data_IF_705613514459
#
_entry.id   IF_705613514459
#
_cell.length_a   1.000
_cell.length_b   1.000
_cell.length_c   1.000
_cell.angle_alpha   90.00
_cell.angle_beta   90.00
_cell.angle_gamma   90.00
#
_symmetry.space_group_name_H-M   'P 1'
#
loop_
_entity.id
_entity.type
_entity.pdbx_description
1 polymer ?
#
# COMPACT_ATOMS: atom_id res chain seq x y z
N UNK A 1 -21.54 7.89 -1.77
CA UNK A 1 -22.02 6.59 -2.53
C UNK A 1 -21.06 5.32 -2.03
N UNK A 2 -19.85 5.26 -2.64
CA UNK A 2 -18.71 3.88 -2.49
C UNK A 2 -18.92 3.72 -0.83
N UNK A 3 -18.88 4.64 0.35
CA UNK A 3 -19.18 4.35 1.91
C UNK A 3 -20.31 3.44 1.82
N UNK A 4 -21.49 4.28 1.13
CA UNK A 4 -22.69 3.34 1.77
C UNK A 4 -22.61 2.04 1.27
N UNK A 5 -21.85 1.45 0.18
CA UNK A 5 -22.13 0.43 -1.12
C UNK A 5 -21.56 -0.64 0.28
N UNK A 6 -20.19 -0.39 0.78
CA UNK A 6 -19.60 -0.69 1.79
C UNK A 6 -20.23 -1.46 2.67
N UNK A 7 -20.88 -0.28 3.59
CA UNK A 7 -21.40 -0.32 5.25
C UNK A 7 -22.08 -1.25 4.85
N UNK A 8 -23.08 -1.57 3.91
CA UNK A 8 -24.67 -2.22 3.75
C UNK A 8 -24.01 -3.26 2.01
N UNK A 9 -22.80 -3.73 2.32
CA UNK A 9 -22.80 -4.69 1.14
C UNK A 9 -23.16 -5.77 0.48
N UNK A 10 -24.09 -6.19 1.57
CA UNK A 10 -24.68 -7.50 0.70
C UNK A 10 -26.74 -6.92 0.37
N UNK A 11 -26.88 -5.82 1.34
CA UNK A 11 -28.39 -5.34 0.61
C UNK A 11 -27.63 -4.69 -0.68
N UNK A 12 -26.41 -3.82 -0.96
CA UNK A 12 -26.17 -2.89 -2.09
C UNK A 12 -26.11 -4.16 -3.26
N UNK A 13 -25.32 -5.51 -2.94
CA UNK A 13 -25.28 -6.17 -4.10
C UNK A 13 -26.64 -6.77 -4.60
N UNK A 14 -28.19 -7.13 -3.98
CA UNK A 14 -28.66 -7.36 -3.48
C UNK A 14 -29.67 -6.31 -4.75
N UNK A 15 -29.94 -5.13 -4.59
CA UNK A 15 -30.58 -4.18 -5.35
C UNK A 15 -29.67 -3.83 -6.51
N UNK A 16 -28.70 -4.36 -6.74
CA UNK A 16 -28.00 -3.57 -7.91
C UNK A 16 -28.55 -4.88 -8.72
N UNK A 17 -28.39 -5.84 -8.06
CA UNK A 17 -28.24 -7.19 -8.76
C UNK A 17 -29.98 -7.00 -9.20
N UNK A 18 -30.88 -7.00 -8.12
CA UNK A 18 -32.15 -6.78 -8.56
C UNK A 18 -32.68 -5.77 -9.82
N UNK A 19 -31.89 -4.97 -9.81
CA UNK A 19 -32.18 -3.41 -10.74
C UNK A 19 -31.73 -4.08 -12.66
N UNK A 20 -30.37 -4.49 -11.88
CA UNK A 20 -29.72 -5.42 -13.17
C UNK A 20 -30.50 -6.56 -14.01
N UNK A 21 -31.03 -7.69 -12.90
CA UNK A 21 -31.88 -8.66 -13.41
C UNK A 21 -33.11 -8.15 -14.55
N UNK A 22 -34.19 -7.07 -13.64
CA UNK A 22 -35.25 -6.62 -13.68
C UNK A 22 -35.20 -5.49 -15.25
N UNK A 23 -33.69 -4.92 -15.40
CA UNK A 23 -33.05 -4.35 -16.65
C UNK A 23 -33.92 -5.44 -17.99
N UNK A 24 -32.98 -6.49 -17.53
CA UNK A 24 -32.67 -7.45 -18.59
C UNK A 24 -33.97 -8.62 -19.17
N UNK A 25 -34.93 -8.45 -17.90
CA UNK A 25 -36.08 -9.65 -18.09
C UNK A 25 -37.24 -9.66 -18.89
N UNK A 26 -37.50 -8.24 -19.45
CA UNK A 26 -38.22 -7.69 -20.68
C UNK A 26 -37.95 -8.31 -21.92
N UNK A 27 -36.21 -8.56 -22.52
CA UNK A 27 -35.42 -8.58 -23.29
C UNK A 27 -35.64 -10.14 -23.54
N UNK A 28 -35.24 -10.76 -22.22
CA UNK A 28 -35.44 -12.18 -22.40
C UNK A 28 -36.13 -12.64 -22.36
N UNK A 29 -37.21 -12.42 -21.87
CA UNK A 29 -38.74 -12.64 -22.27
C UNK A 29 -39.71 -12.05 -23.69
N UNK A 30 -38.85 -11.11 -24.66
CA UNK A 30 -39.01 -11.47 -25.89
C UNK A 30 -38.76 -12.39 -26.95
N UNK A 31 -37.53 -12.63 -26.60
CA UNK A 31 -36.97 -13.99 -27.41
C UNK A 31 -36.69 -15.44 -26.60
N UNK A 32 -37.99 -15.39 -25.69
CA UNK A 32 -38.74 -16.66 -25.62
C UNK A 32 -37.01 -17.71 -25.04
N UNK A 33 -36.56 -17.17 -24.37
CA UNK A 33 -35.25 -18.03 -23.79
C UNK A 33 -35.79 -19.05 -22.77
N UNK A 34 -35.15 -20.23 -23.17
CA UNK A 34 -34.98 -21.10 -22.24
C UNK A 34 -34.83 -21.38 -20.57
N UNK A 35 -35.04 -21.54 -19.61
CA UNK A 35 -35.39 -21.63 -18.35
C UNK A 35 -33.49 -21.35 -17.61
N UNK A 36 -33.00 -22.27 -18.87
CA UNK A 36 -31.24 -22.07 -18.52
C UNK A 36 -30.39 -21.03 -18.65
N UNK A 37 -30.99 -20.28 -20.01
CA UNK A 37 -30.72 -18.89 -20.33
C UNK A 37 -30.48 -18.15 -19.18
N UNK A 38 -31.94 -17.60 -18.74
CA UNK A 38 -32.07 -16.80 -17.60
C UNK A 38 -31.12 -17.27 -16.66
N UNK A 39 -31.02 -17.93 -15.98
CA UNK A 39 -29.90 -18.77 -15.15
C UNK A 39 -28.96 -17.77 -15.30
N UNK A 40 -28.06 -18.39 -16.56
CA UNK A 40 -26.76 -17.93 -16.55
C UNK A 40 -26.88 -16.39 -16.53
N UNK A 41 -27.60 -15.40 -17.05
CA UNK A 41 -27.74 -14.31 -17.33
C UNK A 41 -27.88 -13.56 -15.88
N UNK A 42 -28.77 -14.04 -14.60
CA UNK A 42 -29.13 -13.67 -13.44
C UNK A 42 -27.83 -13.85 -12.48
N UNK A 43 -27.17 -14.69 -12.92
CA UNK A 43 -25.59 -15.54 -12.14
C UNK A 43 -24.62 -14.36 -12.09
N UNK A 44 -24.94 -14.23 -13.93
CA UNK A 44 -23.72 -13.17 -14.49
C UNK A 44 -23.68 -11.64 -13.58
N UNK A 45 -25.37 -11.09 -14.01
CA UNK A 45 -25.29 -9.69 -13.15
C UNK A 45 -24.88 -9.66 -11.82
N UNK A 46 -25.68 -10.86 -10.87
CA UNK A 46 -24.93 -10.84 -9.53
C UNK A 46 -24.10 -11.14 -9.30
N UNK A 47 -22.78 -11.52 -10.20
CA UNK A 47 -21.18 -11.43 -9.94
C UNK A 47 -21.09 -9.75 -10.66
N UNK A 48 -21.64 -9.63 -11.25
CA UNK A 48 -20.91 -8.21 -11.91
C UNK A 48 -21.59 -7.12 -10.94
N UNK A 49 -23.19 -7.31 -10.40
CA UNK A 49 -23.13 -6.04 -9.10
C UNK A 49 -21.84 -6.38 -7.45
N UNK A 50 -21.71 -7.78 -7.11
CA UNK A 50 -20.80 -8.15 -6.44
C UNK A 50 -19.19 -7.20 -6.48
N UNK A 51 -18.72 -7.93 -7.89
CA UNK A 51 -17.72 -7.19 -8.26
C UNK A 51 -18.04 -5.09 -8.04
N UNK A 52 -18.81 -5.22 -8.66
CA UNK A 52 -18.97 -3.30 -8.51
C UNK A 52 -19.09 -2.98 -7.05
N UNK A 53 -19.29 -3.64 -6.32
CA UNK A 53 -19.19 -3.09 -5.01
C UNK A 53 -18.01 -3.49 -4.29
N UNK A 54 -17.46 -4.64 -4.65
CA UNK A 54 -15.92 -4.92 -3.93
C UNK A 54 -15.07 -4.11 -4.74
N UNK A 55 -15.43 -3.37 -6.14
CA UNK A 55 -14.41 -2.18 -6.66
C UNK A 55 -14.63 -1.01 -5.58
N UNK A 56 -15.80 -0.82 -5.06
CA UNK A 56 -16.12 0.68 -4.17
C UNK A 56 -14.93 0.76 -2.85
N UNK A 57 -14.25 -0.30 -1.82
CA UNK A 57 -12.80 -0.41 -1.42
C UNK A 57 -12.15 -0.23 -1.78
N UNK A 58 -11.48 -0.41 -3.13
CA UNK A 58 -10.13 -0.11 -3.81
C UNK A 58 -10.54 1.11 -4.08
N UNK A 59 -11.24 2.14 -4.97
CA UNK A 59 -11.70 3.42 -5.40
C UNK A 59 -11.45 4.21 -4.36
N UNK A 60 -11.74 4.05 -3.00
CA UNK A 60 -11.61 4.30 -1.49
C UNK A 60 -10.39 4.75 -1.43
N UNK A 61 -9.88 3.67 -1.03
CA UNK A 61 -8.21 3.24 -0.83
C UNK A 61 -7.31 3.77 -1.68
N UNK A 62 -7.43 3.97 -2.93
CA UNK A 62 -6.70 4.78 -4.52
C UNK A 62 -7.14 6.18 -4.35
N UNK A 63 -7.71 6.90 -3.76
CA UNK A 63 -8.47 8.05 -3.37
C UNK A 63 -7.57 8.34 -1.90
N UNK A 64 -7.34 7.70 -0.82
CA UNK A 64 -6.39 8.23 -0.06
C UNK A 64 -4.90 8.23 -0.15
N UNK A 65 -5.25 7.00 -0.96
CA UNK A 65 -3.71 6.98 -1.21
C UNK A 65 -2.58 7.93 -2.05
N UNK A 66 -3.71 8.50 -3.16
CA UNK A 66 -3.40 9.73 -3.88
C UNK A 66 -3.08 10.91 -2.97
N UNK A 67 -4.11 10.64 -1.58
CA UNK A 67 -4.21 12.07 -0.85
C UNK A 67 -2.97 11.84 -0.22
N UNK A 68 -2.08 11.28 0.25
CA UNK A 68 -0.85 10.92 1.01
C UNK A 68 0.48 11.03 0.18
N UNK A 69 0.33 10.25 -1.16
CA UNK A 69 0.98 10.68 -1.57
C UNK A 69 1.53 12.33 -2.42
N UNK A 70 0.31 13.05 -2.09
CA UNK A 70 0.30 14.19 -2.75
C UNK A 70 0.53 15.26 -1.54
N UNK A 71 0.03 15.35 -0.60
CA UNK A 71 0.12 16.15 0.39
C UNK A 71 0.61 15.35 1.63
N UNK A 72 1.45 14.49 1.77
CA UNK A 72 1.76 14.02 2.99
C UNK A 72 1.55 13.49 4.31
N UNK A 73 0.09 13.46 3.93
CA UNK A 73 -0.83 13.54 5.04
C UNK A 73 -1.20 11.92 5.07
N UNK A 74 -0.57 11.41 6.10
CA UNK A 74 -0.94 9.75 6.54
C UNK A 74 -2.55 9.28 6.93
N UNK A 75 -2.79 11.06 7.31
CA UNK A 75 -3.86 10.77 8.86
C UNK A 75 -5.27 10.21 7.58
N UNK A 76 -5.40 10.47 5.85
CA UNK A 76 -6.86 10.43 5.18
C UNK A 76 -6.21 9.14 5.06
N UNK A 77 -5.41 8.47 4.78
CA UNK A 77 -5.47 6.86 4.68
C UNK A 77 -5.63 6.26 6.08
N UNK A 78 -4.95 6.66 6.98
CA UNK A 78 -5.37 5.88 8.27
C UNK A 78 -6.88 5.82 8.42
N UNK A 79 -7.79 6.83 8.55
CA UNK A 79 -9.10 6.75 9.01
C UNK A 79 -10.00 6.49 7.78
N UNK A 80 -9.76 6.56 6.66
CA UNK A 80 -10.31 5.34 5.44
C UNK A 80 -10.34 3.94 5.72
N UNK A 81 -8.63 3.19 6.05
CA UNK A 81 -8.35 1.82 6.56
C UNK A 81 -8.86 1.48 7.68
N UNK A 82 -9.25 2.59 8.48
CA UNK A 82 -10.50 2.13 9.90
C UNK A 82 -11.19 1.91 9.53
N UNK A 83 -11.74 2.58 8.73
CA UNK A 83 -13.10 2.69 8.63
C UNK A 83 -13.70 1.23 7.76
N UNK A 84 -13.10 0.95 6.35
CA UNK A 84 -12.95 -0.17 5.39
C UNK A 84 -13.10 -1.32 6.48
N UNK A 85 -12.09 -1.16 7.54
CA UNK A 85 -11.82 -2.60 8.42
C UNK A 85 -12.92 -2.74 9.37
N UNK A 86 -13.84 -2.36 9.26
CA UNK A 86 -15.14 -1.99 10.76
C UNK A 86 -16.49 -3.09 9.42
N UNK A 87 -16.33 -3.08 8.03
CA UNK A 87 -17.03 -3.48 7.11
C UNK A 87 -16.32 -4.90 6.08
N UNK A 88 -15.59 -5.02 5.86
CA UNK A 88 -14.30 -5.79 5.42
C UNK A 88 -13.51 -6.80 6.29
N UNK A 89 -14.24 -7.48 6.83
CA UNK A 89 -13.55 -9.01 7.76
C UNK A 89 -12.87 -9.89 7.25
N UNK A 90 -13.07 -10.47 5.70
CA UNK A 90 -12.66 -11.15 5.51
C UNK A 90 -11.83 -11.15 3.83
N UNK A 91 -11.24 -11.47 3.19
CA UNK A 91 -10.79 -11.82 1.78
C UNK A 91 -10.01 -11.56 1.71
N UNK A 92 -9.30 -11.14 -0.33
CA UNK A 92 -8.51 -10.24 -0.80
C UNK A 92 -8.62 -9.01 -0.41
N UNK A 93 -9.98 -8.18 -0.16
CA UNK A 93 -9.76 -6.83 0.19
C UNK A 93 -9.73 -6.81 1.67
N UNK A 94 -9.85 -7.46 2.07
CA UNK A 94 -9.62 -7.23 3.72
C UNK A 94 -7.90 -7.16 3.99
N UNK A 95 -7.04 -8.28 3.40
CA UNK A 95 -5.70 -7.90 3.28
C UNK A 95 -5.41 -6.76 2.85
N UNK A 96 -5.55 -6.08 1.55
CA UNK A 96 -5.11 -5.04 0.93
C UNK A 96 -6.04 -3.64 1.97
N UNK A 97 -6.46 -3.68 2.80
CA UNK A 97 -7.05 -2.73 3.55
C UNK A 97 -6.20 -2.92 4.80
N UNK A 98 -5.70 -4.18 5.46
CA UNK A 98 -5.00 -4.24 6.29
C UNK A 98 -3.31 -3.72 5.88
N UNK A 99 -2.95 -3.92 4.83
CA UNK A 99 -1.58 -3.17 3.98
C UNK A 99 -1.63 -2.17 3.93
N UNK A 100 -2.71 -1.46 3.21
CA UNK A 100 -2.34 0.13 3.82
C UNK A 100 -2.41 0.68 4.82
N UNK A 101 -3.37 -0.59 5.63
CA UNK A 101 -3.70 0.55 6.98
C UNK A 101 -1.87 0.41 7.70
N UNK A 102 -1.40 -0.67 7.45
CA UNK A 102 0.03 -0.78 8.48
C UNK A 102 1.07 0.48 7.34
N UNK A 103 1.06 0.62 6.20
CA UNK A 103 1.52 1.78 5.50
C UNK A 103 1.20 3.44 5.94
N UNK A 104 0.20 3.49 6.62
CA UNK A 104 -0.41 4.47 7.19
C UNK A 104 0.37 4.46 8.82
N UNK A 105 0.38 3.84 9.62
CA UNK A 105 1.01 3.34 10.84
C UNK A 105 1.88 3.71 10.56
N UNK A 106 2.76 3.44 10.13
CA UNK A 106 4.20 3.29 9.87
C UNK A 106 4.46 4.71 9.58
N UNK A 107 3.79 5.66 8.25
CA UNK A 107 3.90 6.92 8.41
C UNK A 107 3.60 7.69 9.53
N UNK A 108 2.86 7.78 10.54
CA UNK A 108 2.94 8.39 11.08
C UNK A 108 3.50 7.58 12.45
N UNK A 109 4.28 6.62 12.44
CA UNK A 109 5.22 6.59 13.32
C UNK A 109 5.07 5.42 14.64
N UNK A 110 3.79 4.81 14.38
CA UNK A 110 3.37 3.90 15.35
C UNK A 110 3.85 2.27 14.54
N UNK A 111 4.97 1.81 14.69
CA UNK A 111 5.89 0.99 13.97
C UNK A 111 5.43 0.09 14.51
N UNK A 112 5.00 -0.32 16.09
CA UNK A 112 4.81 -1.74 17.01
C UNK A 112 3.74 -1.91 16.52
N UNK A 113 2.42 -1.18 16.39
CA UNK A 113 1.13 -1.15 16.06
C UNK A 113 1.30 -1.92 14.61
N UNK A 114 1.96 -1.81 13.54
CA UNK A 114 1.89 -1.76 12.30
C UNK A 114 2.68 -3.25 12.23
N UNK A 115 4.01 -3.78 13.39
CA UNK A 115 4.61 -4.83 13.55
C UNK A 115 3.71 -6.12 13.65
N UNK A 116 2.79 -5.91 14.99
CA UNK A 116 2.01 -6.44 15.24
C UNK A 116 0.82 -7.19 14.04
N UNK A 117 0.30 -6.10 13.65
CA UNK A 117 -1.05 -6.72 12.59
C UNK A 117 0.22 -7.50 11.27
N UNK A 118 1.58 -6.90 10.92
CA UNK A 118 2.15 -7.52 9.74
C UNK A 118 2.64 -9.08 10.16
N UNK A 119 2.74 -9.22 11.99
CA UNK A 119 3.11 -10.28 11.96
C UNK A 119 1.84 -11.66 12.53
N UNK A 120 0.63 -11.24 12.09
CA UNK A 120 -0.88 -11.57 12.79
C UNK A 120 -0.97 -11.76 11.10
N UNK A 121 -0.45 -11.68 9.74
CA UNK A 121 -0.76 -11.32 8.70
C UNK A 121 -0.47 -12.64 7.89
N UNK A 122 -1.54 -13.70 7.51
CA UNK A 122 -1.59 -14.98 6.95
C UNK A 122 -1.72 -14.77 5.70
N UNK A 123 -0.55 -14.78 4.97
CA UNK A 123 -0.05 -14.70 3.38
C UNK A 123 -0.51 -15.75 2.67
N UNK A 124 -0.95 -16.74 3.77
CA UNK A 124 -0.87 -18.40 2.73
C UNK A 124 -2.83 -18.83 2.94
N UNK A 125 -3.19 -17.83 3.72
CA UNK A 125 -4.40 -18.52 4.29
C UNK A 125 -5.66 -18.58 3.04
N UNK A 126 -5.03 -17.74 2.04
CA UNK A 126 -6.30 -17.54 1.12
C UNK A 126 -5.32 -17.88 -0.39
N UNK A 127 -6.32 -18.67 -1.28
CA UNK A 127 -5.85 -19.37 -2.47
C UNK A 127 -6.01 -18.37 -3.15
N UNK A 128 -4.98 -17.34 -3.45
CA UNK A 128 -4.90 -16.52 -4.28
C UNK A 128 -4.61 -17.26 -5.58
N UNK A 129 -4.87 -16.50 -7.10
CA UNK A 129 -4.37 -16.97 -8.26
C UNK A 129 -2.94 -16.24 -7.95
N UNK A 130 -1.92 -17.21 -8.75
CA UNK A 130 -0.49 -17.04 -8.48
C UNK A 130 0.20 -15.77 -8.34
N UNK A 131 -0.15 -15.19 -9.34
CA UNK A 131 0.51 -13.47 -9.41
C UNK A 131 0.28 -12.77 -8.49
N UNK A 132 -0.98 -12.82 -8.04
CA UNK A 132 -1.81 -12.13 -6.91
C UNK A 132 -1.27 -12.03 -5.45
N UNK A 133 -1.15 -13.76 -4.92
CA UNK A 133 -0.36 -13.71 -4.27
C UNK A 133 0.83 -13.81 -4.21
N UNK A 134 1.76 -13.57 -5.40
CA UNK A 134 3.08 -13.02 -5.10
C UNK A 134 3.45 -11.65 -4.70
N UNK A 135 2.44 -10.62 -5.19
CA UNK A 135 2.03 -9.42 -4.87
C UNK A 135 1.75 -8.88 -3.53
N UNK A 136 1.01 -9.64 -3.10
CA UNK A 136 0.55 -9.88 -1.62
C UNK A 136 1.71 -10.24 -1.03
N UNK A 137 1.98 -10.93 -1.25
CA UNK A 137 3.58 -11.51 -0.38
C UNK A 137 4.86 -10.13 -0.59
N UNK A 138 4.63 -9.47 -1.64
CA UNK A 138 5.85 -8.69 -1.88
C UNK A 138 5.39 -7.83 -0.78
N UNK A 139 4.17 -7.19 -0.88
CA UNK A 139 4.35 -5.55 -0.47
C UNK A 139 4.12 -6.04 0.94
N UNK A 140 4.09 -7.37 1.54
CA UNK A 140 3.77 -7.56 3.20
C UNK A 140 5.28 -7.75 3.36
N UNK A 141 6.18 -8.25 3.00
CA UNK A 141 7.80 -8.39 3.14
C UNK A 141 8.36 -6.58 3.22
N UNK A 142 7.78 -5.99 2.21
CA UNK A 142 8.56 -4.67 2.07
C UNK A 142 8.01 -4.02 3.24
N UNK A 143 6.69 -3.57 3.92
CA UNK A 143 6.44 -3.67 4.98
C UNK A 143 6.88 -3.97 6.14
N UNK A 144 6.98 -5.06 6.22
CA UNK A 144 7.64 -6.09 7.21
C UNK A 144 9.44 -5.18 7.80
N UNK A 145 9.87 -5.50 6.18
CA UNK A 145 11.50 -4.90 6.39
C UNK A 145 11.39 -3.06 7.06
N UNK A 146 10.32 -2.28 6.34
CA UNK A 146 10.39 -0.66 6.77
C UNK A 146 10.40 -0.94 8.28
N UNK A 147 8.96 -1.31 8.97
CA UNK A 147 8.64 -1.50 10.27
C UNK A 147 9.68 -2.13 10.81
N UNK A 148 10.11 -3.44 10.69
CA UNK A 148 11.67 -4.01 11.43
C UNK A 148 12.85 -2.31 11.39
N UNK A 149 13.51 -2.05 10.28
CA UNK A 149 14.20 -1.18 10.02
C UNK A 149 13.79 0.02 11.41
N UNK A 150 12.68 0.32 11.31
CA UNK A 150 12.63 1.77 12.14
C UNK A 150 12.35 0.84 13.71
N UNK A 151 12.17 0.39 13.78
CA UNK A 151 12.08 -0.56 15.41
C UNK A 151 13.66 -1.12 15.23
N UNK A 152 14.46 -0.87 14.72
CA UNK A 152 15.80 -1.17 14.82
C UNK A 152 16.34 -2.04 14.72
N UNK A 153 15.53 -3.49 14.69
CA UNK A 153 15.75 -4.79 14.18
C UNK A 153 16.46 -5.10 13.15
N UNK A 154 17.59 -4.60 12.48
CA UNK A 154 18.25 -4.71 11.62
C UNK A 154 18.41 -6.09 10.54
N UNK A 155 18.30 -7.09 11.52
CA UNK A 155 18.85 -7.96 11.27
C UNK A 155 17.20 -9.00 10.25
N UNK A 156 16.32 -8.63 11.18
CA UNK A 156 14.92 -9.15 10.57
C UNK A 156 14.45 -8.26 9.42
N UNK A 157 14.84 -6.96 9.46
CA UNK A 157 15.20 -6.05 8.58
C UNK A 157 15.84 -6.74 6.89
N UNK A 158 16.53 -7.00 6.84
CA UNK A 158 17.10 -7.52 5.87
C UNK A 158 16.93 -8.82 5.38
N UNK A 159 16.30 -9.85 6.02
CA UNK A 159 15.86 -10.47 5.73
C UNK A 159 14.24 -10.74 5.47
N UNK A 160 13.69 -9.51 5.14
CA UNK A 160 12.28 -9.23 4.94
C UNK A 160 12.51 -8.79 3.66
N UNK A 161 14.03 -7.78 3.75
CA UNK A 161 14.32 -7.36 2.07
C UNK A 161 14.21 -8.00 1.48
N UNK A 162 15.36 -9.07 1.82
CA UNK A 162 15.78 -10.64 0.70
C UNK A 162 14.23 -11.23 0.24
N UNK A 163 13.42 -11.83 1.06
CA UNK A 163 12.06 -12.00 0.59
C UNK A 163 11.38 -11.23 -0.33
N UNK A 164 11.68 -9.67 -0.46
CA UNK A 164 10.67 -8.33 -1.11
C UNK A 164 11.39 -8.64 -2.52
N UNK A 165 12.86 -8.81 -2.94
CA UNK A 165 13.46 -8.66 -3.72
C UNK A 165 13.04 -10.27 -4.88
N UNK A 166 13.13 -11.41 -3.82
CA UNK A 166 12.46 -12.44 -4.74
C UNK A 166 11.15 -12.88 -4.97
N UNK A 167 10.26 -11.78 -4.61
CA UNK A 167 8.78 -11.61 -5.13
C UNK A 167 8.51 -11.08 -6.20
N UNK A 168 9.82 -9.68 -6.16
CA UNK A 168 9.76 -8.45 -6.88
C UNK A 168 10.24 -9.45 -8.09
N UNK A 169 11.45 -10.15 -7.93
CA UNK A 169 12.05 -10.50 -9.42
C UNK A 169 10.67 -11.84 -10.08
N UNK A 170 9.99 -13.04 -9.01
CA UNK A 170 8.73 -13.35 -9.57
C UNK A 170 8.10 -12.59 -10.85
N UNK A 171 7.68 -11.10 -10.02
CA UNK A 171 6.74 -10.55 -11.04
C UNK A 171 6.98 -9.58 -11.93
N UNK A 172 8.76 -9.36 -12.40
CA UNK A 172 9.20 -8.66 -13.03
C UNK A 172 9.23 -7.34 -12.89
N UNK A 173 8.92 -6.89 -11.37
CA UNK A 173 8.64 -5.59 -10.79
C UNK A 173 10.67 -5.06 -10.22
N UNK A 174 11.51 -5.66 -10.48
CA UNK A 174 12.73 -5.38 -9.80
C UNK A 174 13.13 -4.03 -10.25
N UNK A 175 12.99 -2.82 -11.06
CA UNK A 175 12.43 -1.30 -11.23
C UNK A 175 11.80 -0.57 -11.14
N UNK A 176 10.53 -1.16 -9.96
CA UNK A 176 9.65 -0.68 -9.69
C UNK A 176 10.14 0.68 -8.22
N UNK A 177 10.03 1.56 -7.95
CA UNK A 177 10.40 2.79 -7.02
C UNK A 177 10.31 2.43 -6.00
N UNK A 178 9.60 1.08 -5.46
CA UNK A 178 9.87 0.84 -4.06
C UNK A 178 10.40 0.03 -4.00
N UNK A 179 10.97 -0.65 -4.81
CA UNK A 179 12.26 -1.64 -4.62
C UNK A 179 13.59 -0.97 -5.22
N UNK A 180 13.53 -0.12 -5.76
CA UNK A 180 14.75 1.03 -5.30
C UNK A 180 14.81 1.94 -4.06
N UNK A 181 13.94 2.06 -3.60
CA UNK A 181 14.24 2.58 -2.58
C UNK A 181 14.47 1.75 -1.52
N UNK A 182 13.94 0.51 -1.18
CA UNK A 182 14.07 -0.60 -0.87
C UNK A 182 15.52 -0.59 -0.15
N UNK A 183 16.25 -1.17 -2.20
CA UNK A 183 17.95 -1.52 -2.02
C UNK A 183 18.52 -0.41 -1.47
N UNK A 184 18.16 0.83 -1.93
CA UNK A 184 18.91 2.03 -1.52
C UNK A 184 18.93 1.98 0.33
N UNK A 185 17.90 1.21 0.79
CA UNK A 185 17.65 1.63 2.55
C UNK A 185 18.56 0.20 2.62
N UNK A 186 18.37 -0.80 2.18
CA UNK A 186 19.58 -1.74 2.54
C UNK A 186 21.19 -1.59 2.58
N UNK A 187 21.36 -0.62 1.72
CA UNK A 187 22.69 -0.73 1.41
C UNK A 187 22.75 0.70 2.50
N UNK A 188 22.14 1.31 3.17
CA UNK A 188 22.24 2.02 4.22
C UNK A 188 22.71 1.04 5.38
N UNK A 189 21.70 0.47 6.02
CA UNK A 189 21.88 -0.28 6.70
C UNK A 189 23.44 -1.07 6.59
N UNK A 190 23.53 -1.84 5.63
CA UNK A 190 24.88 -1.80 5.47
C UNK A 190 26.33 -1.26 5.20
N UNK A 191 26.12 0.05 6.11
CA UNK A 191 27.03 1.37 5.65
C UNK A 191 27.76 1.33 4.48
N UNK A 192 26.98 1.10 3.27
CA UNK A 192 27.80 1.03 1.73
C UNK A 192 26.74 2.37 1.20
N UNK A 193 27.36 3.73 1.59
CA UNK A 193 26.74 5.33 1.57
C UNK A 193 26.49 5.46 -0.03
N UNK A 194 27.86 5.37 -0.53
CA UNK A 194 27.70 5.51 -1.85
C UNK A 194 27.12 4.69 -3.01
N UNK A 195 26.61 3.66 -2.61
CA UNK A 195 26.13 2.36 -3.38
C UNK A 195 24.58 2.94 -3.27
N UNK A 196 23.69 3.67 -1.74
CA UNK A 196 22.76 3.82 -2.08
C UNK A 196 22.17 4.96 -2.73
N UNK A 197 23.44 6.12 -2.80
CA UNK A 197 23.48 6.66 -3.33
C UNK A 197 23.62 6.91 -4.83
N UNK A 198 24.20 5.91 -5.70
CA UNK A 198 24.16 5.42 -7.51
C UNK A 198 22.82 4.77 -6.89
N UNK A 199 22.17 4.11 -6.31
CA UNK A 199 20.99 3.20 -6.29
C UNK A 199 19.83 4.12 -6.75
N UNK A 200 19.88 5.29 -6.10
CA UNK A 200 18.74 6.37 -5.97
C UNK A 200 18.88 7.40 -7.35
N UNK A 201 19.90 7.14 -8.47
CA UNK A 201 20.27 8.09 -9.56
C UNK A 201 19.16 7.44 -10.45
N UNK A 202 19.21 6.06 -10.23
CA UNK A 202 17.91 5.56 -11.32
C UNK A 202 16.18 6.03 -10.40
N UNK A 203 16.80 6.72 -9.47
CA UNK A 203 14.98 6.91 -8.79
C UNK A 203 14.33 7.89 -9.61
N UNK A 204 12.99 8.26 -10.10
CA UNK A 204 12.63 9.19 -10.76
C UNK A 204 10.94 9.64 -9.88
N UNK A 205 11.42 10.08 -8.90
CA UNK A 205 10.34 11.03 -8.33
C UNK A 205 9.13 11.27 -9.66
N UNK A 206 7.87 11.13 -8.69
CA UNK A 206 6.60 11.12 -9.45
C UNK A 206 5.86 12.69 -8.79
N UNK A 207 6.04 12.28 -7.18
CA UNK A 207 5.32 12.97 -6.45
C UNK A 207 5.94 13.08 -4.97
N UNK A 208 5.46 13.80 -4.01
CA UNK A 208 5.67 15.06 -3.06
C UNK A 208 6.11 13.87 -2.22
N UNK A 209 5.58 12.50 -1.92
CA UNK A 209 5.85 11.44 -0.79
C UNK A 209 6.99 10.79 -1.50
N UNK A 210 7.28 10.87 -2.74
CA UNK A 210 8.53 10.13 -3.06
C UNK A 210 9.96 10.34 -3.23
N UNK A 211 9.63 11.99 -3.32
CA UNK A 211 10.91 13.18 -3.39
C UNK A 211 10.82 12.91 -1.75
N UNK A 212 9.93 13.03 -0.50
CA UNK A 212 10.63 12.95 0.82
C UNK A 212 11.44 11.97 1.55
N UNK A 213 10.90 10.60 0.40
CA UNK A 213 11.10 8.91 1.36
C UNK A 213 12.70 8.82 0.58
N UNK A 214 12.95 9.56 -0.90
CA UNK A 214 14.18 9.29 -1.34
C UNK A 214 14.80 10.65 -0.20
N UNK A 215 14.60 11.94 -0.16
CA UNK A 215 15.30 13.07 0.51
C UNK A 215 15.84 12.60 1.90
N UNK A 216 15.26 11.08 2.53
CA UNK A 216 15.37 10.60 4.00
C UNK A 216 16.64 9.78 3.76
N UNK A 217 16.58 8.84 2.59
CA UNK A 217 17.85 7.95 2.22
C UNK A 217 19.18 8.93 2.09
N UNK A 218 18.87 9.79 1.05
CA UNK A 218 20.08 10.47 0.73
C UNK A 218 20.38 11.21 1.70
N UNK A 219 19.81 11.75 2.29
CA UNK A 219 20.01 12.60 3.94
C UNK A 219 21.22 11.35 4.79
N UNK A 220 20.31 10.22 4.93
CA UNK A 220 21.25 9.49 6.03
C UNK A 220 22.52 8.78 5.17
N UNK A 221 22.63 8.90 3.69
CA UNK A 221 23.76 8.49 3.41
C UNK A 221 25.17 9.70 3.24
N UNK A 222 24.47 10.87 3.11
CA UNK A 222 25.26 12.21 3.28
C UNK A 222 26.01 12.40 4.59
N UNK A 223 24.85 11.79 5.92
CA UNK A 223 25.40 12.26 7.12
C UNK A 223 26.10 10.64 7.18
N UNK A 224 26.43 9.69 6.94
CA UNK A 224 27.62 8.64 6.65
C UNK A 224 28.81 9.05 6.28
N UNK A 225 28.71 9.70 4.89
CA UNK A 225 29.74 10.46 4.20
C UNK A 225 30.48 11.25 4.05
N UNK A 226 30.11 12.00 6.01
CA UNK A 226 30.18 13.03 5.95
C UNK A 226 29.62 14.52 5.70
N UNK A 227 29.38 14.55 4.63
CA UNK A 227 29.17 15.57 3.89
C UNK A 227 27.91 16.46 4.40
N UNK A 228 28.05 17.24 5.60
CA UNK A 228 26.80 17.72 6.37
C UNK A 228 26.24 18.77 5.25
N UNK A 229 26.32 19.70 4.64
CA UNK A 229 25.85 20.53 4.20
C UNK A 229 24.98 19.87 2.95
N UNK A 230 25.23 19.16 2.22
CA UNK A 230 24.58 18.13 1.00
C UNK A 230 22.90 17.66 2.11
N UNK A 231 23.63 16.65 3.30
CA UNK A 231 22.52 16.34 4.25
C UNK A 231 21.13 16.98 5.08
N UNK A 232 22.16 18.41 5.90
CA UNK A 232 21.14 19.83 5.43
C UNK A 232 19.90 19.98 4.52
N UNK A 233 20.27 20.25 3.60
CA UNK A 233 19.80 20.54 2.28
C UNK A 233 18.92 19.54 2.27
N UNK A 234 18.82 18.28 1.89
CA UNK A 234 18.05 17.07 2.26
C UNK A 234 17.23 16.84 3.44
N UNK A 235 17.40 17.03 4.51
CA UNK A 235 16.49 17.26 5.77
C UNK A 235 15.82 18.29 5.93
N UNK A 236 16.24 19.63 5.13
CA UNK A 236 15.58 20.64 4.84
C UNK A 236 14.08 20.67 3.88
N UNK A 237 14.76 20.06 3.16
CA UNK A 237 13.21 19.41 1.85
C UNK A 237 12.15 18.53 2.82
N UNK A 238 12.80 17.64 3.68
CA UNK A 238 11.78 16.89 4.88
C UNK A 238 11.05 17.75 5.34
N UNK A 239 11.17 18.48 6.44
CA UNK A 239 10.57 19.41 6.89
C UNK A 239 9.34 20.05 6.32
N UNK A 240 10.12 21.00 5.32
CA UNK A 240 9.27 21.84 4.52
C UNK A 240 8.34 21.38 4.05
N UNK A 241 8.33 19.83 3.39
CA UNK A 241 7.22 19.19 2.49
C UNK A 241 6.80 18.00 3.04
N UNK A 242 7.12 17.52 3.93
CA UNK A 242 7.18 16.08 4.92
C UNK A 242 5.50 16.29 5.90
N UNK A 243 4.91 17.21 5.75
CA UNK A 243 3.86 17.47 6.33
C UNK A 243 3.55 16.57 7.68
N UNK A 244 2.40 15.59 7.79
CA UNK A 244 2.44 14.86 9.03
C UNK A 244 3.04 13.68 8.86
N UNK A 245 3.77 13.18 8.03
CA UNK A 245 4.67 12.35 7.86
C UNK A 245 5.86 12.19 9.74
N UNK A 246 6.02 11.37 10.02
CA UNK A 246 7.02 10.88 11.05
C UNK A 246 8.20 11.16 10.52
N UNK A 247 8.40 10.54 9.59
CA UNK A 247 9.82 11.30 8.97
C UNK A 247 10.09 13.39 9.14
N UNK A 248 9.45 13.64 9.29
CA UNK A 248 9.14 15.71 9.73
C UNK A 248 9.99 15.61 11.10
N UNK A 249 9.16 14.47 12.26
CA UNK A 249 10.36 14.60 13.28
C UNK A 249 11.73 14.02 13.36
N UNK A 250 11.75 12.82 12.70
CA UNK A 250 12.90 12.47 12.18
C UNK A 250 13.90 13.12 11.65
N UNK A 251 13.65 14.09 10.73
CA UNK A 251 14.79 14.81 9.97
C UNK A 251 15.01 16.20 11.14
N UNK A 252 13.97 16.82 11.95
CA UNK A 252 14.33 17.56 13.08
C UNK A 252 15.34 17.48 13.77
N UNK A 253 15.46 16.30 14.47
CA UNK A 253 16.16 15.88 14.92
C UNK A 253 17.23 15.04 14.82
N UNK A 254 17.76 15.22 13.46
CA UNK A 254 18.94 14.60 12.80
C UNK A 254 19.47 16.27 12.16
N UNK A 255 18.52 17.78 11.80
CA UNK A 255 19.25 18.52 12.06
C UNK A 255 20.00 19.76 13.54
N UNK A 256 19.32 18.77 14.38
CA UNK A 256 19.87 19.85 15.18
C UNK A 256 21.41 18.13 15.97
N UNK A 257 21.58 17.07 15.15
CA UNK A 257 23.11 16.82 15.65
C UNK A 257 23.78 16.87 14.29
N UNK A 258 23.70 17.49 13.63
CA UNK A 258 24.69 18.07 12.45
C UNK A 258 25.30 19.17 12.37
#
# INVERSE_FOLDING_TARGET
>A
MYRLLLKHKLISTAVISAVLCGAISPFLWKIRSDAWIYAIFYTFFIVLAFCFVESASEKLLKSAAKALHQSCDPTVLLSETEEQLKHVKKGVTNQLVLLNHTVALGYIGEYSKAFEILSGFDTDKHKFISPYRAYIKMIHSNNMADVCDELGDFESASQWHEKTLVFAKKLGLTGAKEIILAKASESLRKKEFDVALKTLESFKDKNTLEKVCASMIYAKAYIGLGEKEKAKEKLGFIVENGNKLHMVEQAKKMLENI
#
